data_IF_712801602608
#
_entry.id   IF_712801602608
#
_cell.length_a   1.000
_cell.length_b   1.000
_cell.length_c   1.000
_cell.angle_alpha   90.00
_cell.angle_beta   90.00
_cell.angle_gamma   90.00
#
_symmetry.space_group_name_H-M   'P 1'
#
loop_
_entity.id
_entity.type
_entity.pdbx_description
1 polymer ?
#
# COMPACT_ATOMS: atom_id res chain seq x y z
N UNK A 1 11.83 19.62 -6.81
CA UNK A 1 13.03 18.67 -6.37
C UNK A 1 12.90 18.24 -4.68
N UNK A 2 12.35 19.43 -4.29
CA UNK A 2 12.33 18.95 -2.78
C UNK A 2 10.43 18.16 -2.40
N UNK A 3 9.73 18.36 -3.37
CA UNK A 3 8.59 17.47 -3.08
C UNK A 3 8.41 15.96 -3.49
N UNK A 4 9.38 16.31 -4.53
CA UNK A 4 9.79 14.72 -5.18
C UNK A 4 10.60 13.66 -4.10
N UNK A 5 11.51 14.38 -3.33
CA UNK A 5 12.65 13.55 -2.34
C UNK A 5 11.09 13.41 -1.63
N UNK A 6 10.63 14.21 -0.81
CA UNK A 6 9.77 14.15 0.33
C UNK A 6 8.62 12.72 0.07
N UNK A 7 8.17 12.64 -1.44
CA UNK A 7 7.37 11.87 -1.48
C UNK A 7 8.51 10.66 -1.94
N UNK A 8 9.50 10.15 -2.22
CA UNK A 8 10.41 9.08 -1.79
C UNK A 8 10.59 8.71 -0.86
N UNK A 9 10.70 9.53 0.35
CA UNK A 9 11.30 9.10 1.79
C UNK A 9 9.68 8.55 2.43
N UNK A 10 8.28 8.98 2.00
CA UNK A 10 7.62 8.25 2.82
C UNK A 10 7.16 7.66 2.13
N UNK A 11 7.23 7.12 1.20
CA UNK A 11 7.11 5.42 0.17
C UNK A 11 8.47 4.60 1.05
N UNK A 12 9.45 5.17 1.37
CA UNK A 12 10.79 4.11 1.83
C UNK A 12 10.21 4.37 2.93
N UNK A 13 9.52 4.94 4.12
CA UNK A 13 8.96 5.14 5.59
C UNK A 13 8.19 3.85 5.23
N UNK A 14 7.26 4.02 4.69
CA UNK A 14 6.47 2.91 4.26
C UNK A 14 6.34 1.56 4.11
N UNK A 15 7.36 1.21 3.53
CA UNK A 15 7.92 0.09 3.08
C UNK A 15 8.94 -0.05 4.23
N UNK A 16 9.48 0.37 5.18
CA UNK A 16 10.11 -0.28 6.28
C UNK A 16 9.00 -0.30 7.51
N UNK A 17 7.57 0.86 7.65
CA UNK A 17 6.90 0.63 8.71
C UNK A 17 5.88 -0.68 7.82
N UNK A 18 6.56 -1.90 7.12
CA UNK A 18 5.31 -3.04 6.68
C UNK A 18 6.26 -4.16 7.14
N UNK A 19 7.96 -3.68 6.55
CA UNK A 19 8.95 -5.09 6.61
C UNK A 19 9.65 -5.34 8.04
N UNK A 20 9.99 -4.15 8.79
CA UNK A 20 10.45 -4.44 9.78
C UNK A 20 9.14 -4.95 11.31
N UNK A 21 7.69 -4.40 11.24
CA UNK A 21 7.35 -5.32 12.02
C UNK A 21 7.16 -6.74 12.07
N UNK A 22 6.89 -7.33 10.52
CA UNK A 22 6.78 -8.05 10.06
C UNK A 22 7.85 -9.46 10.14
N UNK A 23 9.09 -8.84 10.01
CA UNK A 23 9.82 -9.68 10.33
C UNK A 23 9.98 -9.74 11.81
N UNK A 24 10.20 -9.15 12.88
CA UNK A 24 10.25 -9.15 14.03
C UNK A 24 8.99 -9.98 14.75
N UNK A 25 7.56 -9.87 13.70
CA UNK A 25 6.84 -10.98 13.99
C UNK A 25 6.99 -12.87 13.86
N UNK A 26 7.59 -12.47 12.91
CA UNK A 26 8.37 -13.88 12.46
C UNK A 26 9.30 -14.28 13.40
N UNK A 27 10.46 -13.14 13.19
CA UNK A 27 11.55 -13.68 14.11
C UNK A 27 11.20 -14.23 15.67
N UNK A 28 10.24 -13.63 16.05
CA UNK A 28 9.98 -13.78 17.89
C UNK A 28 8.67 -15.04 17.83
N UNK A 29 8.03 -16.02 16.41
CA UNK A 29 7.94 -17.09 16.03
C UNK A 29 5.97 -17.07 16.85
N UNK A 30 5.43 -15.32 16.70
CA UNK A 30 4.09 -15.72 16.70
C UNK A 30 3.26 -15.73 15.86
N UNK A 31 2.10 -16.00 15.93
CA UNK A 31 1.33 -17.03 15.29
C UNK A 31 0.85 -15.82 14.04
N UNK A 32 0.97 -16.63 12.55
CA UNK A 32 1.19 -16.44 11.54
C UNK A 32 -0.29 -15.74 11.26
N UNK A 33 -1.04 -15.26 10.02
CA UNK A 33 -1.69 -14.85 9.68
C UNK A 33 -2.85 -16.22 9.12
N UNK A 34 -4.01 -15.66 9.36
CA UNK A 34 -5.59 -17.13 9.52
C UNK A 34 -5.40 -16.69 6.99
N UNK A 35 -5.84 -18.31 7.24
CA UNK A 35 -6.20 -18.27 5.72
C UNK A 35 -6.80 -17.00 5.34
N UNK A 36 -8.17 -16.68 5.72
CA UNK A 36 -8.64 -15.45 4.99
C UNK A 36 -7.89 -14.04 5.44
N UNK A 37 -7.01 -13.81 6.31
CA UNK A 37 -6.21 -12.76 6.46
C UNK A 37 -5.34 -12.69 5.11
N UNK A 38 -4.38 -13.90 4.50
CA UNK A 38 -3.85 -14.27 3.80
C UNK A 38 -4.61 -13.73 2.70
N UNK A 39 -6.29 -14.26 2.05
CA UNK A 39 -6.31 -13.94 1.36
C UNK A 39 -6.69 -12.81 0.66
N UNK A 40 -7.08 -11.44 1.94
CA UNK A 40 -7.38 -10.54 1.77
C UNK A 40 -5.90 -9.73 1.31
N UNK A 41 -4.55 -9.50 1.67
CA UNK A 41 -3.52 -9.53 1.30
C UNK A 41 -2.88 -10.12 -0.03
N UNK A 42 -3.20 -11.11 -0.17
CA UNK A 42 -3.25 -11.63 -1.63
C UNK A 42 -3.97 -10.41 -2.77
N UNK A 43 -5.10 -10.55 -2.27
CA UNK A 43 -6.22 -9.24 -2.88
C UNK A 43 -5.39 -8.01 -3.26
N UNK A 44 -4.68 -7.75 -2.22
CA UNK A 44 -4.20 -6.20 -1.79
C UNK A 44 -2.96 -6.53 -2.73
N UNK A 45 -1.99 -7.12 -2.83
CA UNK A 45 -0.91 -7.30 -3.06
C UNK A 45 -1.01 -7.21 -4.70
N UNK A 46 -1.84 -8.30 -5.11
CA UNK A 46 -2.42 -7.89 -6.87
C UNK A 46 -2.72 -6.71 -7.16
N UNK A 47 -3.47 -5.66 -6.51
CA UNK A 47 -3.70 -4.76 -6.93
C UNK A 47 -3.07 -3.55 -6.96
N UNK A 48 -1.78 -3.72 -5.95
CA UNK A 48 -0.74 -2.92 -5.60
C UNK A 48 0.29 -3.27 -6.50
N UNK A 49 0.57 -4.55 -7.05
CA UNK A 49 1.83 -4.80 -8.22
C UNK A 49 1.03 -4.28 -9.67
N UNK A 50 0.10 -4.11 -9.90
CA UNK A 50 -0.51 -3.84 -11.27
C UNK A 50 -0.63 -2.30 -10.93
N UNK A 51 -1.00 -1.60 -10.44
CA UNK A 51 -0.38 0.04 -9.81
C UNK A 51 0.22 0.60 -9.59
N UNK A 52 1.95 -0.31 -9.36
CA UNK A 52 3.35 0.28 -9.68
C UNK A 52 3.57 -0.38 -10.80
N UNK A 53 3.25 -1.33 -11.69
CA UNK A 53 3.45 -1.76 -13.24
C UNK A 53 2.93 -0.11 -13.93
N UNK A 54 1.98 0.08 -13.83
CA UNK A 54 1.80 1.28 -14.63
C UNK A 54 2.36 2.46 -14.09
N UNK A 55 2.73 2.84 -13.00
CA UNK A 55 3.39 4.08 -12.72
C UNK A 55 4.65 3.86 -13.16
N UNK A 56 5.69 2.63 -13.02
CA UNK A 56 6.92 2.48 -13.64
C UNK A 56 7.44 2.59 -15.03
N UNK A 57 6.02 2.24 -15.83
CA UNK A 57 5.95 2.38 -16.83
C UNK A 57 6.13 4.12 -17.48
N UNK A 58 5.28 4.29 -16.93
CA UNK A 58 5.05 5.98 -16.83
C UNK A 58 5.78 7.34 -16.56
N UNK A 59 6.67 6.22 -15.42
CA UNK A 59 7.84 7.21 -14.95
C UNK A 59 9.22 7.20 -16.07
N UNK A 60 9.20 5.72 -16.80
CA UNK A 60 10.01 5.27 -17.84
C UNK A 60 9.84 6.24 -18.97
N UNK A 61 8.85 6.35 -19.39
CA UNK A 61 8.25 6.93 -20.64
C UNK A 61 7.95 7.88 -20.44
N UNK A 62 7.91 9.23 -19.39
CA UNK A 62 7.45 9.78 -19.50
C UNK A 62 6.17 10.35 -19.98
N UNK A 63 5.47 9.13 -20.36
CA UNK A 63 3.85 9.38 -20.88
C UNK A 63 2.90 9.17 -19.75
N UNK A 64 2.37 9.90 -19.61
CA UNK A 64 1.62 10.34 -17.96
C UNK A 64 -0.10 10.66 -18.65
N UNK A 65 -0.75 9.82 -19.75
CA UNK A 65 -1.69 9.64 -20.62
C UNK A 65 -2.66 9.30 -19.58
N UNK A 66 -1.84 7.98 -18.98
CA UNK A 66 -3.12 6.93 -18.01
C UNK A 66 -2.60 7.08 -16.89
N UNK A 67 -2.87 8.57 -16.40
CA UNK A 67 -2.74 9.18 -14.84
C UNK A 67 -4.23 9.28 -14.76
N UNK A 68 -5.55 8.95 -15.09
CA UNK A 68 -6.39 9.16 -14.71
C UNK A 68 -7.22 7.29 -14.08
N UNK A 69 -6.83 6.60 -15.33
CA UNK A 69 -6.19 4.72 -14.66
C UNK A 69 -5.82 4.82 -13.56
N UNK A 70 -4.58 5.05 -13.22
CA UNK A 70 -3.73 5.29 -11.86
C UNK A 70 -5.30 5.27 -10.93
N UNK A 71 -5.18 6.34 -11.34
CA UNK A 71 -6.24 7.08 -9.84
C UNK A 71 -7.66 6.60 -9.51
N UNK A 72 -8.05 5.81 -10.84
CA UNK A 72 -9.43 4.66 -10.86
C UNK A 72 -8.71 3.30 -10.01
N UNK A 73 -7.82 3.11 -10.58
CA UNK A 73 -7.20 1.62 -9.72
C UNK A 73 -6.61 2.02 -7.96
N UNK A 74 -6.16 3.11 -8.14
CA UNK A 74 -6.12 3.44 -6.52
C UNK A 74 -7.30 3.64 -5.88
N UNK A 75 -8.53 4.17 -5.93
CA UNK A 75 -9.71 4.21 -5.94
C UNK A 75 -10.55 2.67 -5.82
N UNK A 76 -9.98 1.69 -6.39
CA UNK A 76 -10.81 0.27 -5.87
C UNK A 76 -9.45 -0.24 -5.31
N UNK A 77 -8.27 0.12 -5.30
CA UNK A 77 -7.53 -0.94 -3.87
C UNK A 77 -7.84 0.16 -2.64
N UNK A 78 -8.43 1.49 -2.73
CA UNK A 78 -8.64 2.15 -1.12
C UNK A 78 -10.28 1.56 -1.02
N UNK A 79 -10.97 0.73 -1.97
CA UNK A 79 -12.19 0.36 -1.31
C UNK A 79 -12.06 -1.06 -0.78
N UNK A 80 -10.83 -1.80 -1.45
CA UNK A 80 -10.50 -3.01 -0.95
C UNK A 80 -9.71 -2.95 0.31
N UNK A 81 -9.01 -2.14 0.53
CA UNK A 81 -8.55 -1.96 2.24
C UNK A 81 -9.48 -1.48 3.07
N UNK A 82 -10.25 -0.60 2.64
CA UNK A 82 -11.35 -0.28 3.52
C UNK A 82 -12.63 -1.62 3.87
N UNK A 83 -12.29 -2.33 3.25
CA UNK A 83 -13.12 -4.07 2.91
C UNK A 83 -12.85 -4.54 4.32
N UNK A 84 -11.25 -4.51 3.94
CA UNK A 84 -9.81 -5.19 4.90
C UNK A 84 -10.06 -5.31 6.22
N UNK A 85 -10.05 -3.67 6.19
CA UNK A 85 -9.89 -3.19 7.72
C UNK A 85 -11.32 -3.39 8.36
N UNK A 86 -12.52 -3.31 8.13
CA UNK A 86 -14.23 -3.96 8.11
C UNK A 86 -14.07 -5.39 8.42
N UNK A 87 -13.40 -5.91 7.82
CA UNK A 87 -13.05 -7.55 7.93
C UNK A 87 -12.37 -7.91 9.37
N UNK A 88 -11.31 -7.28 9.46
CA UNK A 88 -10.43 -7.44 10.61
C UNK A 88 -11.20 -7.04 12.10
N UNK A 89 -11.92 -5.94 12.01
CA UNK A 89 -12.57 -5.62 12.86
C UNK A 89 -13.62 -6.60 13.19
N UNK A 90 -13.84 -7.17 12.23
CA UNK A 90 -15.25 -8.15 12.78
C UNK A 90 -14.54 -9.20 12.99
N UNK A 91 -13.60 -9.62 13.17
CA UNK A 91 -12.46 -10.79 13.68
C UNK A 91 -12.08 -10.57 14.87
N UNK A 92 -11.61 -9.67 15.00
CA UNK A 92 -11.26 -9.00 16.80
C UNK A 92 -12.40 -9.49 17.50
N UNK A 93 -13.76 -8.80 16.82
CA UNK A 93 -14.92 -9.00 17.80
C UNK A 93 -15.30 -10.37 18.32
N UNK A 94 -15.31 -11.11 17.38
CA UNK A 94 -15.54 -12.82 16.99
C UNK A 94 -14.53 -13.55 17.93
N UNK A 95 -13.15 -12.88 18.67
CA UNK A 95 -11.93 -13.65 18.95
C UNK A 95 -11.27 -14.22 17.91
N UNK A 96 -11.19 -14.02 16.86
CA UNK A 96 -11.08 -15.04 15.49
C UNK A 96 -9.14 -14.91 15.29
N UNK A 97 -9.03 -13.51 15.61
CA UNK A 97 -7.36 -13.10 15.67
C UNK A 97 -6.82 -12.60 17.09
N UNK A 98 -5.51 -13.01 16.68
CA UNK A 98 -4.57 -12.51 18.15
C UNK A 98 -4.54 -11.10 18.42
N UNK A 99 -4.13 -10.60 19.06
CA UNK A 99 -3.83 -9.00 18.96
C UNK A 99 -2.61 -8.62 18.13
N UNK A 100 -1.61 -9.44 18.61
CA UNK A 100 -0.31 -9.23 17.59
C UNK A 100 -0.62 -9.36 16.31
N UNK A 101 -1.52 -10.25 16.09
CA UNK A 101 -1.46 -10.45 14.40
C UNK A 101 -2.48 -9.09 13.96
N UNK A 102 -3.60 -8.93 14.72
CA UNK A 102 -4.35 -8.17 14.42
C UNK A 102 -3.44 -6.53 14.24
N UNK A 103 -2.55 -6.02 14.89
CA UNK A 103 -1.86 -5.00 14.98
C UNK A 103 -0.96 -5.06 13.35
N UNK A 104 -0.88 -6.33 13.43
CA UNK A 104 0.29 -6.37 12.35
C UNK A 104 -0.53 -6.49 11.02
N UNK A 105 -1.42 -7.02 11.18
CA UNK A 105 -2.34 -6.75 9.56
C UNK A 105 -3.31 -5.36 9.34
N UNK A 106 -3.21 -4.74 10.42
CA UNK A 106 -3.70 -3.19 10.34
C UNK A 106 -2.73 -1.66 9.85
N UNK A 107 -1.30 -2.57 10.42
CA UNK A 107 -0.35 -1.82 10.30
C UNK A 107 0.16 -1.95 8.73
N UNK A 108 0.04 -3.02 7.74
CA UNK A 108 0.23 -3.42 6.33
C UNK A 108 -0.88 -2.57 5.66
N UNK A 109 -1.88 -2.69 6.15
CA UNK A 109 -2.96 -2.24 5.08
C UNK A 109 -3.09 -0.54 5.35
N UNK A 110 -2.79 -0.17 6.35
CA UNK A 110 -2.64 1.51 6.73
C UNK A 110 -1.05 1.94 6.28
N UNK A 111 -0.02 1.45 5.80
CA UNK A 111 0.99 1.67 4.98
C UNK A 111 0.81 1.71 4.13
N UNK A 112 0.22 0.50 3.11
CA UNK A 112 -0.15 0.06 2.34
C UNK A 112 -0.74 1.29 1.28
N UNK A 113 -1.82 1.71 2.15
CA UNK A 113 -2.70 2.82 1.52
C UNK A 113 -1.69 4.04 1.84
N UNK A 114 -0.87 4.64 3.07
CA UNK A 114 0.49 5.49 2.63
C UNK A 114 1.59 5.67 1.38
N UNK A 115 2.20 4.39 1.19
CA UNK A 115 2.68 3.94 -0.06
C UNK A 115 2.00 4.05 -1.22
N UNK A 116 0.99 4.07 -1.87
CA UNK A 116 0.16 4.57 -2.74
C UNK A 116 0.11 5.60 -2.71
N UNK A 117 -0.61 6.19 -2.00
CA UNK A 117 -0.99 7.46 -1.84
C UNK A 117 0.16 8.48 -2.40
N UNK A 118 1.43 8.24 -1.75
CA UNK A 118 2.55 8.94 -1.51
C UNK A 118 3.13 8.47 -3.18
N UNK A 119 2.85 7.27 -3.44
CA UNK A 119 3.02 7.48 -4.88
C UNK A 119 2.84 7.80 -6.45
N UNK A 120 1.12 7.61 -5.76
CA UNK A 120 0.81 9.27 -7.00
C UNK A 120 1.23 10.49 -6.70
N UNK A 121 1.46 11.07 -5.63
CA UNK A 121 1.82 12.78 -5.50
C UNK A 121 3.01 13.01 -6.23
N UNK A 122 4.07 11.73 -6.12
CA UNK A 122 5.04 11.94 -6.53
C UNK A 122 4.67 11.54 -8.33
N UNK A 123 3.87 11.09 -8.62
CA UNK A 123 4.00 10.75 -10.12
C UNK A 123 3.05 12.25 -10.47
N UNK A 124 1.86 12.73 -9.89
CA UNK A 124 1.68 14.22 -10.48
C UNK A 124 2.91 15.19 -10.36
N UNK A 125 3.59 15.55 -9.11
CA UNK A 125 4.60 16.12 -8.82
C UNK A 125 5.72 16.30 -10.11
N UNK A 126 6.13 14.47 -10.74
CA UNK A 126 6.82 14.33 -11.78
C UNK A 126 6.10 15.09 -13.68
N UNK A 127 4.69 14.74 -13.78
CA UNK A 127 4.25 15.50 -14.68
C UNK A 127 3.83 16.86 -14.63
N UNK A 128 3.63 17.73 -13.51
CA UNK A 128 3.69 18.82 -12.79
C UNK A 128 5.18 19.61 -13.38
N UNK A 129 6.48 18.95 -13.11
CA UNK A 129 7.45 19.77 -13.07
C UNK A 129 7.74 19.13 -15.08
N UNK A 130 7.27 18.47 -15.63
CA UNK A 130 8.04 18.03 -16.92
C UNK A 130 7.01 18.72 -17.93
N UNK A 131 5.92 19.37 -17.52
CA UNK A 131 4.74 20.37 -18.32
C UNK A 131 5.29 21.78 -17.92
N UNK A 132 6.19 22.23 -17.49
CA UNK A 132 6.90 23.52 -17.29
C UNK A 132 8.00 23.30 -17.87
N UNK A 133 8.68 22.53 -18.10
CA UNK A 133 10.00 22.28 -19.06
C UNK A 133 9.62 22.33 -20.21
#
# INVERSE_FOLDING_TARGET
YVQIADYLDEVAKALVHITRPSFDHINNNHEGFRVDQLEDLKRVNNQVSRIYLHINEMLRTSHFEELDEILRMRDELFDTLAAAIKSQIKRVKAKASTTRSSILYLTIINETKTMVLQSRNLLKSQKYFLSKS
#
